data_IF_620315797610
#
_entry.id   IF_620315797610
#
_cell.length_a   1.000
_cell.length_b   1.000
_cell.length_c   1.000
_cell.angle_alpha   90.00
_cell.angle_beta   90.00
_cell.angle_gamma   90.00
#
_symmetry.space_group_name_H-M   'P 1'
#
loop_
_entity.id
_entity.type
_entity.pdbx_description
1 polymer ?
#
# COMPACT_ATOMS: atom_id res chain seq x y z
N UNK A 1 3.88 -8.40 20.72
CA UNK A 1 3.52 -7.09 20.23
C UNK A 1 4.55 -6.77 19.18
N UNK A 2 6.29 -7.11 19.36
CA UNK A 2 6.85 -6.40 17.85
C UNK A 2 6.60 -7.35 16.83
N UNK A 3 6.61 -8.42 16.93
CA UNK A 3 6.08 -9.46 15.89
C UNK A 3 5.13 -8.81 14.68
N UNK A 4 4.12 -8.74 15.76
CA UNK A 4 2.72 -7.99 14.98
C UNK A 4 2.71 -6.44 14.57
N UNK A 5 2.93 -6.05 15.59
CA UNK A 5 3.72 -4.68 15.01
C UNK A 5 4.20 -4.45 13.77
N UNK A 6 5.55 -5.14 13.61
CA UNK A 6 5.99 -5.81 11.82
C UNK A 6 5.46 -5.76 11.25
N UNK A 7 4.66 -7.03 11.70
CA UNK A 7 3.39 -7.49 10.50
C UNK A 7 2.63 -6.72 9.63
N UNK A 8 2.01 -5.87 10.86
CA UNK A 8 1.06 -5.07 10.21
C UNK A 8 1.57 -3.68 9.21
N UNK A 9 3.08 -3.59 9.91
CA UNK A 9 3.45 -2.58 8.52
C UNK A 9 3.93 -3.00 7.78
N UNK A 10 4.61 -3.82 7.39
CA UNK A 10 4.86 -4.83 6.23
C UNK A 10 3.67 -5.13 5.29
N UNK A 11 2.75 -5.03 6.09
CA UNK A 11 1.39 -5.61 5.66
C UNK A 11 0.61 -4.46 4.92
N UNK A 12 0.74 -3.47 5.38
CA UNK A 12 0.28 -1.99 5.15
C UNK A 12 1.17 -1.31 3.73
N UNK A 13 2.62 -1.32 3.88
CA UNK A 13 3.16 -0.74 2.96
C UNK A 13 3.25 -1.79 1.55
N UNK A 14 3.08 -3.39 1.75
CA UNK A 14 2.73 -3.79 0.69
C UNK A 14 1.41 -3.73 -0.21
N UNK A 15 0.27 -3.12 0.91
CA UNK A 15 -1.02 -2.64 0.07
C UNK A 15 -0.69 -1.29 -0.24
N UNK A 16 0.03 -0.50 0.14
CA UNK A 16 0.34 0.87 -0.36
C UNK A 16 1.29 1.43 -1.80
N UNK A 17 2.28 -0.19 -1.75
CA UNK A 17 3.40 -0.03 -3.02
C UNK A 17 2.38 -0.43 -4.32
N UNK A 18 1.89 -1.78 -3.49
CA UNK A 18 0.98 -2.24 -4.99
C UNK A 18 -0.05 -1.54 -5.45
N UNK A 19 -1.24 -0.35 -4.76
CA UNK A 19 -1.82 0.35 -5.36
C UNK A 19 -1.61 1.53 -5.45
N UNK A 20 -0.58 2.29 -5.21
CA UNK A 20 0.55 3.12 -5.81
C UNK A 20 1.05 2.78 -7.56
N UNK A 21 1.46 1.60 -7.22
CA UNK A 21 2.12 1.17 -8.91
C UNK A 21 0.93 1.12 -10.09
N UNK A 22 -0.41 0.10 -9.13
CA UNK A 22 -1.55 0.38 -9.85
C UNK A 22 -1.91 1.78 -10.74
N UNK A 23 -2.51 2.53 -9.73
CA UNK A 23 -2.79 3.99 -9.67
C UNK A 23 -1.94 4.58 -11.09
N UNK A 24 -0.15 4.80 -10.88
CA UNK A 24 0.60 4.68 -11.91
C UNK A 24 0.49 4.10 -13.13
N UNK A 25 0.30 3.00 -13.18
CA UNK A 25 -0.26 2.02 -14.08
C UNK A 25 -1.26 2.43 -15.16
N UNK A 26 -2.41 2.65 -14.43
CA UNK A 26 -3.54 3.13 -15.17
C UNK A 26 -3.73 4.79 -15.26
N UNK A 27 -3.22 5.51 -14.86
CA UNK A 27 -3.08 6.52 -15.28
C UNK A 27 -2.34 7.07 -16.33
N UNK A 28 -1.35 6.06 -16.81
CA UNK A 28 -0.58 6.22 -18.20
C UNK A 28 -0.93 5.80 -19.19
N UNK A 29 -2.30 5.46 -18.97
CA UNK A 29 -3.18 4.66 -20.40
C UNK A 29 -4.74 5.49 -20.78
N UNK A 30 -4.81 5.86 -21.50
CA UNK A 30 -6.01 6.89 -21.88
C UNK A 30 -6.74 6.05 -23.06
N UNK A 31 -7.64 5.68 -23.19
CA UNK A 31 -8.47 5.20 -24.17
C UNK A 31 -9.51 6.13 -25.22
N UNK A 32 -9.28 6.20 -26.25
CA UNK A 32 -9.85 7.22 -27.57
C UNK A 32 -10.94 5.95 -27.95
N UNK A 33 -12.48 6.44 -27.66
CA UNK A 33 -13.43 5.65 -28.40
C UNK A 33 -14.41 6.41 -29.80
N UNK A 34 -14.20 6.52 -30.60
CA UNK A 34 -14.71 6.05 -32.10
C UNK A 34 -15.86 5.80 -31.88
N UNK A 35 -17.05 6.35 -32.28
CA UNK A 35 -18.72 5.24 -32.49
C UNK A 35 -18.88 5.32 -33.83
N UNK A 36 -18.96 4.32 -34.45
CA UNK A 36 -19.61 4.30 -35.81
C UNK A 36 -21.14 5.18 -35.73
N UNK A 37 -21.02 6.06 -37.37
CA UNK A 37 -22.08 7.24 -37.02
C UNK A 37 -22.37 6.78 -38.29
N UNK A 38 -23.42 6.90 -38.83
CA UNK A 38 -23.50 6.55 -40.60
C UNK A 38 -23.29 7.95 -41.48
N UNK A 39 -22.79 8.02 -42.31
CA UNK A 39 -22.05 8.38 -43.44
C UNK A 39 -20.79 9.20 -43.05
N UNK A 40 -20.28 8.86 -42.28
CA UNK A 40 -18.97 9.19 -41.82
C UNK A 40 -17.74 8.39 -42.08
N UNK A 41 -16.23 8.61 -42.77
CA UNK A 41 -15.45 7.94 -42.91
C UNK A 41 -14.58 7.67 -41.72
N UNK A 42 -14.89 6.06 -40.84
CA UNK A 42 -14.26 5.88 -39.80
C UNK A 42 -13.02 6.47 -39.98
N UNK A 43 -12.30 5.88 -40.95
CA UNK A 43 -10.49 5.51 -41.40
C UNK A 43 -10.18 7.02 -41.25
N UNK A 44 -11.30 8.38 -41.74
CA UNK A 44 -10.35 9.91 -41.77
C UNK A 44 -10.60 10.23 -40.31
N UNK A 45 -11.58 9.71 -39.48
CA UNK A 45 -11.87 10.32 -37.99
C UNK A 45 -10.70 9.52 -37.23
N UNK A 46 -10.43 8.03 -37.71
CA UNK A 46 -9.41 7.78 -36.57
C UNK A 46 -8.35 8.33 -36.92
N UNK A 47 -7.42 8.67 -38.34
CA UNK A 47 -6.21 8.98 -38.56
C UNK A 47 -6.33 10.46 -37.91
N UNK A 48 -7.27 11.06 -37.81
CA UNK A 48 -7.67 12.64 -37.66
C UNK A 48 -7.53 12.34 -36.07
N UNK A 49 -7.89 11.68 -34.95
CA UNK A 49 -7.61 11.36 -33.37
C UNK A 49 -6.45 11.10 -33.59
N UNK A 50 -5.81 10.36 -34.32
CA UNK A 50 -4.48 9.86 -33.61
C UNK A 50 -3.60 11.70 -33.93
N UNK A 51 -3.16 12.06 -34.97
CA UNK A 51 -3.16 13.47 -35.12
C UNK A 51 -2.82 14.24 -33.99
N UNK A 52 -4.08 15.05 -33.94
CA UNK A 52 -4.60 15.53 -32.85
C UNK A 52 -3.95 15.13 -31.68
N UNK A 53 -4.03 14.02 -31.39
CA UNK A 53 -3.47 13.46 -30.17
C UNK A 53 -2.08 13.54 -29.97
N UNK A 54 -1.32 13.07 -31.29
CA UNK A 54 -0.20 13.39 -31.07
C UNK A 54 0.38 14.99 -30.72
N UNK A 55 -0.20 16.00 -30.78
CA UNK A 55 -0.02 17.46 -31.09
C UNK A 55 -0.14 17.71 -29.49
N UNK A 56 -0.25 16.65 -28.58
CA UNK A 56 -0.52 17.44 -27.25
C UNK A 56 0.68 16.76 -26.68
N UNK A 57 1.23 17.46 -25.61
CA UNK A 57 2.52 17.87 -24.74
C UNK A 57 2.16 16.02 -23.65
N UNK A 58 3.35 15.54 -23.39
CA UNK A 58 2.94 14.08 -21.97
C UNK A 58 2.36 13.34 -22.88
N UNK A 59 2.33 12.96 -24.43
CA UNK A 59 1.65 11.44 -24.97
C UNK A 59 3.28 11.26 -25.74
N UNK A 60 3.10 9.21 -25.57
CA UNK A 60 4.31 8.97 -25.52
C UNK A 60 4.27 8.42 -26.80
N UNK A 61 3.27 7.43 -27.16
CA UNK A 61 2.27 6.65 -28.54
C UNK A 61 1.33 6.89 -28.30
N UNK A 62 0.50 7.15 -29.68
CA UNK A 62 -1.40 6.06 -29.75
C UNK A 62 -0.85 5.46 -31.16
N UNK A 63 -2.03 4.49 -30.62
CA UNK A 63 -2.34 3.03 -31.72
C UNK A 63 -4.11 2.80 -32.05
N UNK A 64 -4.42 3.24 -33.16
CA UNK A 64 -5.52 2.50 -32.75
C UNK A 64 -5.48 0.94 -33.41
N UNK A 65 -6.36 0.27 -32.13
CA UNK A 65 -6.62 -1.26 -32.34
C UNK A 65 -7.04 -1.65 -33.62
N UNK A 66 -6.68 -2.69 -34.06
CA UNK A 66 -6.97 -3.21 -35.63
C UNK A 66 -8.22 -3.67 -35.17
N UNK A 67 -9.10 -4.69 -36.43
CA UNK A 67 -10.14 -5.42 -36.33
C UNK A 67 -9.92 -6.85 -35.98
N UNK A 68 -8.85 -7.16 -35.60
CA UNK A 68 -8.04 -8.73 -35.46
C UNK A 68 -8.07 -8.83 -33.75
N UNK A 69 -6.99 -7.51 -33.66
CA UNK A 69 -6.94 -7.71 -32.01
C UNK A 69 -8.53 -7.39 -31.59
N UNK A 70 -9.50 -6.08 -31.68
CA UNK A 70 -10.54 -5.88 -31.32
C UNK A 70 -11.36 -7.45 -30.80
N UNK A 71 -11.51 -8.26 -32.08
CA UNK A 71 -11.83 -9.29 -32.28
C UNK A 71 -11.24 -10.62 -31.10
N UNK A 72 -9.99 -10.33 -30.60
CA UNK A 72 -9.71 -11.32 -29.95
C UNK A 72 -10.38 -10.97 -28.21
N UNK A 73 -9.73 -9.37 -28.19
CA UNK A 73 -10.29 -8.86 -26.67
C UNK A 73 -11.87 -9.61 -26.48
N UNK A 74 -12.92 -9.69 -27.79
CA UNK A 74 -14.27 -9.71 -27.58
C UNK A 74 -14.52 -11.54 -27.40
N UNK A 75 -14.01 -12.43 -28.02
CA UNK A 75 -13.70 -13.78 -28.67
C UNK A 75 -14.08 -14.52 -26.94
N UNK A 76 -13.55 -14.17 -26.17
CA UNK A 76 -13.59 -14.98 -24.47
C UNK A 76 -15.26 -15.02 -24.29
N UNK A 77 -15.96 -13.36 -24.68
CA UNK A 77 -17.61 -13.23 -24.30
C UNK A 77 -18.26 -13.80 -24.89
N UNK A 78 -17.74 -13.32 -26.82
CA UNK A 78 -18.96 -13.74 -27.61
C UNK A 78 -18.83 -15.10 -28.16
N UNK A 79 -17.68 -15.76 -28.18
CA UNK A 79 -17.35 -16.65 -28.63
C UNK A 79 -17.02 -16.64 -29.93
N UNK A 80 -16.39 -18.16 -31.07
CA UNK A 80 -15.43 -18.34 -32.15
C UNK A 80 -16.35 -17.82 -33.59
N UNK A 81 -16.03 -16.69 -34.42
CA UNK A 81 -16.65 -16.90 -35.78
C UNK A 81 -17.58 -15.29 -35.61
N UNK A 82 -17.14 -14.41 -34.20
CA UNK A 82 -17.46 -13.25 -34.61
C UNK A 82 -17.13 -12.17 -35.65
N UNK A 83 -18.99 -12.32 -36.38
CA UNK A 83 -18.62 -10.79 -37.62
C UNK A 83 -18.94 -9.58 -36.83
N UNK A 84 -17.83 -8.87 -36.46
CA UNK A 84 -17.40 -7.57 -36.60
C UNK A 84 -18.03 -6.66 -37.32
N UNK A 85 -18.15 -6.84 -38.76
CA UNK A 85 -18.87 -5.82 -39.25
C UNK A 85 -20.48 -5.70 -39.04
N UNK A 86 -20.93 -6.98 -38.93
CA UNK A 86 -22.40 -6.64 -38.30
C UNK A 86 -23.02 -6.20 -37.01
N UNK A 87 -21.88 -6.03 -36.09
CA UNK A 87 -22.08 -5.16 -34.93
C UNK A 87 -21.54 -3.45 -34.85
N UNK A 88 -22.56 -2.64 -34.19
CA UNK A 88 -21.85 -1.25 -34.18
C UNK A 88 -20.58 -1.35 -33.08
N UNK A 89 -19.86 -1.88 -33.41
CA UNK A 89 -19.13 -2.05 -33.05
C UNK A 89 -17.50 -0.47 -32.75
N UNK A 90 -17.64 -0.17 -31.22
CA UNK A 90 -16.56 1.59 -31.17
C UNK A 90 -15.13 1.01 -31.96
N UNK A 91 -14.56 2.42 -32.44
CA UNK A 91 -12.90 1.62 -32.96
C UNK A 91 -12.05 2.23 -31.78
N UNK A 92 -11.12 1.48 -31.16
CA UNK A 92 -10.66 2.02 -29.94
C UNK A 92 -9.63 2.25 -30.48
N UNK A 93 -9.11 3.36 -30.12
CA UNK A 93 -7.20 4.02 -29.44
C UNK A 93 -6.97 4.08 -28.42
N UNK A 94 -5.75 3.51 -28.17
CA UNK A 94 -4.89 3.46 -26.92
C UNK A 94 -3.72 4.57 -27.14
N UNK A 95 -3.77 5.15 -26.34
CA UNK A 95 -2.86 6.77 -26.19
C UNK A 95 -1.77 6.11 -24.72
N UNK A 96 -0.43 5.77 -24.83
CA UNK A 96 0.17 5.69 -23.81
C UNK A 96 0.74 7.16 -23.32
N UNK A 97 1.08 7.49 -22.18
CA UNK A 97 1.39 8.77 -21.41
C UNK A 97 2.91 8.93 -20.77
N UNK A 98 3.28 9.19 -21.19
CA UNK A 98 4.86 9.53 -21.01
C UNK A 98 4.78 10.24 -19.48
N UNK A 99 4.60 11.51 -19.47
CA UNK A 99 4.32 12.75 -18.31
C UNK A 99 2.83 13.19 -18.10
N UNK A 100 2.46 12.31 -16.84
CA UNK A 100 0.94 13.48 -17.38
C UNK A 100 0.56 14.69 -16.27
N UNK A 101 1.81 15.20 -15.70
CA UNK A 101 1.45 15.86 -15.39
C UNK A 101 1.93 17.42 -15.92
N UNK A 102 2.31 17.00 -17.13
CA UNK A 102 2.30 18.09 -18.38
C UNK A 102 0.91 17.94 -19.49
N UNK A 103 -0.11 16.82 -19.59
CA UNK A 103 -0.65 16.37 -20.43
C UNK A 103 -2.29 16.91 -19.58
N UNK A 104 -2.74 17.87 -20.15
CA UNK A 104 -4.12 18.76 -20.04
C UNK A 104 -5.54 17.42 -20.47
N UNK A 105 -6.02 16.41 -19.58
CA UNK A 105 -6.56 15.51 -20.26
C UNK A 105 -8.42 16.79 -20.71
N UNK A 106 -8.72 17.52 -19.85
CA UNK A 106 -9.55 17.95 -20.11
C UNK A 106 -9.71 18.55 -21.50
N UNK A 107 -8.21 19.45 -21.61
CA UNK A 107 -8.23 20.40 -23.11
C UNK A 107 -8.36 19.35 -24.35
N UNK A 108 -7.53 17.75 -24.01
CA UNK A 108 -7.40 16.84 -24.90
C UNK A 108 -9.00 16.55 -25.18
N UNK A 109 -9.57 16.43 -24.07
CA UNK A 109 -11.45 15.65 -24.53
C UNK A 109 -12.15 16.98 -25.22
N UNK A 110 -11.92 17.60 -24.85
CA UNK A 110 -12.94 19.07 -25.40
C UNK A 110 -12.43 19.37 -27.14
N UNK A 111 -11.20 19.01 -27.58
CA UNK A 111 -9.84 19.07 -29.06
C UNK A 111 -10.88 17.72 -29.62
N UNK A 112 -11.27 16.57 -28.85
CA UNK A 112 -11.43 15.55 -29.70
C UNK A 112 -12.39 15.45 -29.71
N UNK A 113 -13.66 15.68 -29.02
CA UNK A 113 -15.23 16.12 -28.91
C UNK A 113 -15.57 16.91 -30.15
N UNK A 114 -15.01 17.87 -30.60
CA UNK A 114 -15.34 19.72 -31.31
C UNK A 114 -14.85 18.64 -32.84
N UNK A 115 -13.55 18.05 -32.93
CA UNK A 115 -12.90 17.90 -33.88
C UNK A 115 -13.11 16.66 -34.69
N UNK A 116 -13.52 15.58 -33.77
CA UNK A 116 -13.35 14.55 -34.48
C UNK A 116 -14.92 13.68 -34.07
N UNK A 117 -16.06 13.56 -35.46
CA UNK A 117 -17.34 13.18 -35.40
C UNK A 117 -17.12 12.00 -34.22
N UNK A 118 -17.82 11.67 -32.92
CA UNK A 118 -17.86 10.45 -32.40
C UNK A 118 -16.96 9.85 -31.67
N UNK A 119 -16.57 10.49 -31.56
CA UNK A 119 -15.11 10.34 -30.73
C UNK A 119 -15.42 11.05 -28.95
N UNK A 120 -14.74 10.07 -28.04
CA UNK A 120 -15.04 9.76 -26.60
C UNK A 120 -13.65 9.39 -25.68
N UNK A 121 -13.34 10.40 -25.16
CA UNK A 121 -12.22 10.10 -23.84
C UNK A 121 -12.90 9.49 -23.00
N UNK A 122 -11.90 8.18 -22.70
CA UNK A 122 -11.75 7.34 -21.24
C UNK A 122 -10.94 7.61 -20.62
N UNK A 123 -10.10 8.41 -19.69
CA UNK A 123 -9.27 8.63 -19.18
C UNK A 123 -9.12 7.35 -17.42
N UNK A 124 -10.37 6.66 -17.27
CA UNK A 124 -10.53 5.54 -16.34
C UNK A 124 -10.11 6.31 -14.94
N UNK A 125 -10.06 7.70 -14.67
CA UNK A 125 -9.75 8.16 -13.45
C UNK A 125 -11.14 8.33 -12.41
N UNK A 126 -12.05 8.13 -12.76
CA UNK A 126 -13.41 7.99 -11.63
C UNK A 126 -13.05 6.71 -10.90
N UNK A 127 -12.46 5.29 -11.82
CA UNK A 127 -12.94 4.39 -11.22
C UNK A 127 -11.38 3.62 -10.31
N UNK A 128 -9.86 4.62 -11.07
CA UNK A 128 -8.89 4.70 -10.47
C UNK A 128 -9.00 5.31 -9.11
N UNK A 129 -9.86 6.61 -9.10
CA UNK A 129 -9.73 7.28 -7.96
C UNK A 129 -10.76 6.68 -6.80
N UNK A 130 -11.75 5.91 -6.89
CA UNK A 130 -12.57 4.66 -6.31
C UNK A 130 -11.44 3.87 -5.48
N UNK A 131 -10.88 2.96 -6.56
CA UNK A 131 -10.24 2.15 -6.23
C UNK A 131 -8.66 2.88 -4.91
N UNK A 132 -8.44 4.19 -5.51
CA UNK A 132 -7.38 4.58 -4.09
C UNK A 132 -8.10 4.96 -3.09
N UNK A 133 -9.33 5.45 -3.17
CA UNK A 133 -9.60 5.68 -1.45
C UNK A 133 -10.16 4.42 -0.87
N UNK A 134 -10.55 3.42 -1.62
CA UNK A 134 -10.07 1.70 -1.03
C UNK A 134 -9.56 1.38 -0.18
N UNK A 135 -8.34 1.63 -0.88
CA UNK A 135 -7.09 1.01 -0.42
C UNK A 135 -6.16 2.23 0.90
N UNK A 136 -6.89 3.51 0.37
CA UNK A 136 -6.70 4.32 1.70
C UNK A 136 -7.47 3.82 2.94
N UNK A 137 -8.43 3.51 2.84
CA UNK A 137 -9.37 2.75 3.75
C UNK A 137 -8.73 1.46 4.24
N UNK A 138 -7.84 0.77 3.75
CA UNK A 138 -7.54 -0.49 3.63
C UNK A 138 -6.36 0.20 4.98
N UNK A 139 -5.51 1.09 4.50
CA UNK A 139 -4.17 1.88 5.08
C UNK A 139 -4.92 2.31 6.17
N UNK A 140 -5.71 3.07 6.35
CA UNK A 140 -6.23 3.41 7.74
C UNK A 140 -6.66 2.72 8.62
N UNK A 141 -7.13 1.42 8.41
CA UNK A 141 -7.52 0.39 9.18
C UNK A 141 -6.46 -0.37 9.66
N UNK A 142 -5.15 -0.67 8.53
CA UNK A 142 -4.06 -0.90 9.04
C UNK A 142 -3.26 0.15 9.97
N UNK A 143 -3.09 1.08 9.94
CA UNK A 143 -2.93 1.63 11.30
C UNK A 143 -3.36 2.48 12.40
N UNK A 144 -4.74 1.81 12.38
CA UNK A 144 -5.75 1.69 13.82
C UNK A 144 -5.45 0.39 14.06
N UNK A 145 -4.87 -0.59 13.47
CA UNK A 145 -4.62 -1.95 14.19
C UNK A 145 -3.20 -1.95 14.78
N UNK A 146 -2.15 -0.97 14.01
CA UNK A 146 -0.83 -0.59 14.41
C UNK A 146 -1.28 0.15 16.06
N UNK A 147 -1.76 1.35 15.80
CA UNK A 147 -2.14 1.79 17.47
C UNK A 147 -2.69 1.05 18.45
N UNK A 148 -3.69 0.21 18.59
CA UNK A 148 -4.06 -0.94 19.42
C UNK A 148 -3.27 -1.86 19.38
N UNK A 149 -2.24 -2.19 18.93
CA UNK A 149 -0.91 -3.24 19.48
C UNK A 149 -0.48 -2.59 19.95
N UNK A 150 0.08 -1.11 19.60
CA UNK A 150 1.25 -0.51 20.66
C UNK A 150 0.42 -0.01 21.98
N UNK A 151 -0.79 0.22 21.88
CA UNK A 151 -1.51 0.58 22.77
C UNK A 151 -1.97 -0.47 24.07
N UNK A 152 -2.34 -1.66 23.19
CA UNK A 152 -2.07 -3.19 24.27
C UNK A 152 -0.80 -3.48 24.92
N UNK A 153 0.42 -3.32 23.63
CA UNK A 153 1.61 -3.24 24.57
C UNK A 153 2.30 -2.44 25.43
N UNK A 154 1.96 -1.05 25.63
CA UNK A 154 2.13 -0.16 26.58
C UNK A 154 1.23 -0.30 27.72
N UNK A 155 -0.31 -1.23 27.96
CA UNK A 155 -0.43 -1.53 28.55
C UNK A 155 0.13 -2.75 29.47
N UNK A 156 0.46 -3.11 28.68
CA UNK A 156 1.09 -4.76 29.14
C UNK A 156 2.57 -4.29 30.06
N UNK A 157 3.21 -3.74 29.50
CA UNK A 157 4.39 -3.08 30.19
C UNK A 157 4.10 -2.40 31.41
N UNK A 158 3.35 -1.64 31.43
CA UNK A 158 2.65 -0.80 32.60
C UNK A 158 1.96 -1.99 33.91
N UNK A 159 1.41 -2.85 33.21
CA UNK A 159 1.04 -3.79 33.88
C UNK A 159 2.17 -4.39 34.77
N UNK A 160 3.24 -4.90 34.00
CA UNK A 160 4.20 -6.01 34.17
C UNK A 160 5.22 -5.14 35.18
N UNK A 161 5.63 -3.95 35.08
CA UNK A 161 6.30 -3.05 35.91
C UNK A 161 5.76 -2.39 36.87
N UNK A 162 4.75 -2.31 36.98
CA UNK A 162 3.73 -2.53 38.81
C UNK A 162 3.55 -3.84 39.20
N UNK A 163 3.55 -4.91 38.33
CA UNK A 163 3.58 -6.05 39.40
C UNK A 163 5.57 -6.21 40.07
N UNK A 164 6.25 -6.33 39.14
CA UNK A 164 7.83 -6.66 39.10
C UNK A 164 7.70 -5.38 40.90
N UNK A 165 7.31 -4.19 40.43
CA UNK A 165 7.48 -3.10 41.96
C UNK A 165 6.76 -3.84 43.31
N UNK A 166 5.91 -4.37 43.00
CA UNK A 166 4.81 -4.84 44.31
C UNK A 166 5.69 -6.46 44.43
N UNK A 167 5.70 -7.07 44.03
CA UNK A 167 6.47 -8.19 44.49
C UNK A 167 8.18 -7.87 44.82
N UNK A 168 8.79 -6.66 44.31
CA UNK A 168 10.10 -6.48 45.34
C UNK A 168 9.52 -5.63 46.02
N UNK A 169 8.76 -5.47 46.44
CA UNK A 169 8.51 -4.17 47.75
C UNK A 169 9.80 -4.33 48.75
N UNK A 170 9.97 -5.32 49.58
CA UNK A 170 10.80 -5.31 50.33
C UNK A 170 11.90 -4.79 50.17
N UNK A 171 12.56 -5.50 48.65
CA UNK A 171 13.75 -4.33 48.02
C UNK A 171 13.90 -3.26 48.25
N UNK A 172 13.17 -2.98 47.25
CA UNK A 172 12.69 -1.46 47.44
C UNK A 172 13.11 -0.57 48.82
N UNK A 173 12.45 -1.00 50.08
CA UNK A 173 12.46 -0.36 51.21
C UNK A 173 13.71 -0.36 51.61
N UNK A 174 14.23 -1.54 51.75
CA UNK A 174 15.96 -1.50 52.25
C UNK A 174 16.49 -0.24 51.16
N UNK A 175 16.43 -0.32 50.11
CA UNK A 175 17.13 1.12 48.99
C UNK A 175 16.83 1.97 49.78
N UNK A 176 15.83 2.11 49.94
CA UNK A 176 15.05 3.42 50.80
C UNK A 176 15.85 4.26 51.78
N UNK A 177 15.47 2.86 52.83
CA UNK A 177 16.37 3.05 53.72
C UNK A 177 18.27 3.14 53.98
N UNK A 178 17.99 2.75 53.13
CA UNK A 178 19.75 3.13 52.91
C UNK A 178 19.94 4.47 51.85
N UNK A 179 19.08 5.28 51.72
CA UNK A 179 19.01 6.53 51.51
C UNK A 179 19.12 6.29 49.80
N UNK A 180 18.61 5.31 48.93
CA UNK A 180 18.59 6.02 47.41
C UNK A 180 17.45 6.71 47.22
N UNK A 181 18.35 7.44 46.26
CA UNK A 181 17.26 8.30 45.56
C UNK A 181 15.74 7.44 44.55
N UNK A 182 14.93 7.95 44.57
CA UNK A 182 13.44 7.32 43.29
C UNK A 182 13.85 7.36 42.48
N UNK A 183 15.36 8.48 41.82
CA UNK A 183 15.50 8.71 40.55
C UNK A 183 16.32 6.87 40.41
N UNK A 184 17.18 7.10 41.22
CA UNK A 184 18.16 5.68 41.16
C UNK A 184 17.07 4.34 40.74
N UNK A 185 16.01 4.25 42.07
CA UNK A 185 15.46 3.23 41.84
C UNK A 185 14.62 3.01 40.20
N UNK A 186 13.68 4.42 39.87
CA UNK A 186 13.26 4.23 38.24
C UNK A 186 14.36 3.81 36.91
N UNK A 187 15.63 4.25 37.11
CA UNK A 187 16.64 4.00 36.60
C UNK A 187 16.62 3.18 35.99
N UNK A 188 16.82 2.13 37.35
CA UNK A 188 17.21 0.98 37.07
C UNK A 188 16.29 -0.51 36.57
N UNK A 189 15.23 -0.42 37.06
CA UNK A 189 13.74 -0.51 35.99
C UNK A 189 13.28 -0.23 34.80
N UNK A 190 14.09 1.26 34.64
CA UNK A 190 13.44 1.55 33.47
C UNK A 190 14.74 1.03 32.35
N UNK A 191 16.21 0.59 32.66
CA UNK A 191 17.27 -0.14 31.91
C UNK A 191 16.93 -1.41 31.63
N UNK A 192 16.15 -2.32 32.97
CA UNK A 192 16.30 -3.62 32.61
C UNK A 192 14.67 -3.86 31.64
N UNK A 193 14.05 -3.00 31.34
CA UNK A 193 12.88 -3.14 31.02
C UNK A 193 12.78 -2.37 29.46
N UNK A 194 13.93 -1.83 29.26
CA UNK A 194 14.67 -1.32 27.76
C UNK A 194 15.39 -2.54 27.31
N UNK A 195 15.89 -3.08 28.05
CA UNK A 195 16.58 -4.98 27.20
C UNK A 195 15.55 -5.37 27.18
N UNK A 196 14.60 -5.67 28.14
CA UNK A 196 14.06 -6.65 27.56
C UNK A 196 12.97 -6.53 26.34
N UNK A 197 12.77 -5.03 26.13
CA UNK A 197 11.78 -4.84 25.05
C UNK A 197 12.79 -4.79 24.04
N UNK A 198 13.70 -4.29 23.87
CA UNK A 198 14.76 -4.18 23.25
C UNK A 198 15.09 -5.74 22.42
N UNK A 199 15.19 -6.84 23.25
CA UNK A 199 15.56 -8.18 23.16
C UNK A 199 14.22 -8.64 22.32
N UNK A 200 12.98 -8.88 22.67
CA UNK A 200 11.33 -8.80 22.48
C UNK A 200 11.46 -7.75 20.98
N UNK A 201 11.94 -6.57 20.82
CA UNK A 201 11.99 -6.24 19.74
C UNK A 201 12.63 -6.59 18.14
N UNK A 202 13.84 -7.11 19.00
CA UNK A 202 14.93 -8.01 17.96
C UNK A 202 14.56 -8.89 17.27
N UNK A 203 13.50 -10.10 17.89
CA UNK A 203 13.16 -10.98 17.74
C UNK A 203 12.12 -10.89 17.39
N UNK A 204 10.94 -10.32 17.61
CA UNK A 204 9.93 -10.63 17.14
C UNK A 204 10.62 -9.76 15.50
N UNK A 205 10.89 -8.45 15.03
CA UNK A 205 11.03 -8.11 14.46
C UNK A 205 11.97 -9.42 13.05
N UNK A 206 12.89 -9.99 13.76
CA UNK A 206 13.80 -11.18 12.93
C UNK A 206 12.95 -11.97 12.99
N UNK A 207 11.55 -12.47 13.65
CA UNK A 207 10.78 -13.73 13.04
C UNK A 207 9.86 -12.85 12.12
N UNK A 208 9.21 -11.58 11.84
CA UNK A 208 8.41 -11.37 11.07
C UNK A 208 9.38 -11.02 9.47
N UNK A 209 10.35 -10.98 9.81
CA UNK A 209 11.58 -11.06 8.00
C UNK A 209 11.56 -12.06 7.99
N UNK A 210 11.94 -13.51 8.82
CA UNK A 210 11.87 -14.96 8.12
C UNK A 210 10.16 -15.27 7.63
N UNK A 211 8.74 -14.42 8.32
CA UNK A 211 7.62 -15.01 7.79
C UNK A 211 7.55 -14.62 6.50
N UNK A 212 7.62 -12.88 6.09
CA UNK A 212 8.06 -12.62 4.87
C UNK A 212 8.98 -13.04 3.54
N UNK A 213 9.81 -13.41 3.92
CA UNK A 213 11.18 -14.16 3.50
C UNK A 213 10.34 -15.70 2.80
N UNK A 214 9.75 -16.20 3.99
CA UNK A 214 9.17 -17.64 3.46
C UNK A 214 7.71 -17.38 2.72
N UNK A 215 7.23 -16.42 3.26
CA UNK A 215 5.72 -15.94 2.29
C UNK A 215 6.40 -15.81 1.02
N UNK A 216 7.38 -15.64 0.33
CA UNK A 216 7.89 -14.76 -0.69
C UNK A 216 7.95 -15.81 -1.30
N UNK A 217 8.92 -17.06 -1.00
CA UNK A 217 9.65 -18.47 -0.90
C UNK A 217 8.60 -18.90 -1.66
N UNK A 218 7.12 -19.35 -0.79
CA UNK A 218 6.25 -20.16 -1.28
C UNK A 218 5.48 -19.45 -2.22
N UNK A 219 5.31 -18.32 -2.77
CA UNK A 219 4.62 -17.40 -3.75
C UNK A 219 5.17 -17.76 -5.00
N UNK A 220 6.76 -17.99 -4.89
CA UNK A 220 7.52 -17.24 -5.75
C UNK A 220 7.67 -19.36 -6.43
N UNK A 221 7.58 -20.16 -5.38
CA UNK A 221 7.34 -22.00 -5.84
C UNK A 221 6.12 -22.01 -6.25
N UNK A 222 4.92 -21.52 -6.36
CA UNK A 222 3.85 -21.73 -6.47
C UNK A 222 3.02 -21.09 -7.72
N UNK A 223 4.27 -20.46 -8.78
CA UNK A 223 4.04 -19.91 -9.91
C UNK A 223 3.74 -20.82 -10.69
N UNK A 224 2.40 -21.02 -11.23
CA UNK A 224 2.38 -22.16 -12.17
C UNK A 224 1.05 -22.55 -11.81
N UNK A 225 -0.12 -22.20 -10.17
CA UNK A 225 -1.06 -22.47 -9.87
C UNK A 225 -1.90 -21.21 -9.76
N UNK A 226 -3.29 -21.36 -10.44
CA UNK A 226 -3.94 -20.31 -10.79
C UNK A 226 -3.93 -18.97 -9.79
N UNK A 227 -4.60 -19.51 -8.76
CA UNK A 227 -4.28 -18.74 -7.59
C UNK A 227 -3.15 -17.95 -7.14
N UNK A 228 -1.77 -18.23 -7.65
CA UNK A 228 -0.81 -17.63 -7.27
C UNK A 228 -0.41 -16.10 -8.39
N UNK A 229 -0.44 -16.85 -9.26
CA UNK A 229 -0.17 -15.96 -10.49
C UNK A 229 -1.50 -14.76 -10.44
N UNK A 230 -2.76 -14.76 -9.89
CA UNK A 230 -3.77 -14.29 -10.07
C UNK A 230 -2.99 -13.50 -8.52
N UNK A 231 -2.68 -13.82 -7.80
CA UNK A 231 -2.44 -13.09 -6.00
C UNK A 231 -1.01 -12.12 -6.41
N UNK A 232 -0.63 -12.69 -7.64
CA UNK A 232 0.97 -11.80 -8.28
C UNK A 232 0.58 -10.78 -8.67
N UNK A 233 -0.33 -10.78 -9.47
CA UNK A 233 -1.09 -9.95 -10.26
C UNK A 233 -1.41 -8.90 -9.93
N UNK A 234 -2.13 -9.12 -8.55
CA UNK A 234 -2.87 -8.32 -7.56
C UNK A 234 -1.80 -7.55 -6.70
N UNK A 235 -1.28 -8.09 -6.08
CA UNK A 235 -0.37 -7.25 -4.95
C UNK A 235 0.84 -7.28 -5.55
N UNK A 236 1.19 -7.70 -7.15
CA UNK A 236 2.73 -7.89 -7.60
C UNK A 236 3.86 -8.92 -6.84
N UNK A 237 5.20 -9.18 -7.00
CA UNK A 237 5.72 -9.75 -6.50
C UNK A 237 6.06 -9.51 -5.31
N UNK A 238 5.56 -10.52 -3.85
CA UNK A 238 5.93 -9.84 -2.43
C UNK A 238 7.29 -10.43 -2.39
N UNK A 239 8.02 -9.04 -2.67
CA UNK A 239 9.59 -8.84 -2.25
C UNK A 239 9.26 -7.56 -1.45
N UNK A 240 9.59 -7.47 -0.63
CA UNK A 240 9.51 -6.53 0.68
C UNK A 240 10.80 -5.70 -0.02
N UNK A 241 9.61 -4.48 -0.13
CA UNK A 241 10.83 -3.17 -0.68
C UNK A 241 11.93 -2.74 0.31
N UNK A 242 12.84 -1.82 0.06
CA UNK A 242 14.09 -1.70 0.88
C UNK A 242 13.25 -0.46 1.83
N UNK A 243 12.38 0.02 1.64
CA UNK A 243 11.22 0.59 2.95
C UNK A 243 10.45 -0.06 3.87
N UNK A 244 10.12 -1.31 3.22
CA UNK A 244 9.70 -2.20 4.04
C UNK A 244 10.22 -3.20 5.39
N UNK A 245 11.58 -3.18 5.15
CA UNK A 245 12.81 -3.66 6.30
C UNK A 245 13.25 -2.19 6.93
N UNK A 246 12.99 -1.22 6.63
CA UNK A 246 13.51 -0.23 7.10
C UNK A 246 12.14 0.45 8.32
N UNK A 247 11.27 0.07 7.71
CA UNK A 247 9.77 -0.04 8.49
C UNK A 247 9.95 -1.02 9.71
N UNK A 248 10.49 -2.32 9.77
CA UNK A 248 11.25 -3.11 10.68
C UNK A 248 11.31 -2.76 11.64
N UNK A 249 12.99 -1.70 11.38
CA UNK A 249 14.00 -1.23 11.76
C UNK A 249 13.30 -0.41 12.96
N UNK A 250 12.45 0.62 12.39
CA UNK A 250 11.29 1.66 12.75
C UNK A 250 11.05 0.87 14.06
N UNK A 251 10.25 0.36 13.91
CA UNK A 251 8.95 -0.61 14.48
C UNK A 251 9.57 -1.04 15.59
N UNK A 252 11.19 -1.31 15.58
CA UNK A 252 11.94 -2.34 16.54
C UNK A 252 12.17 -1.28 17.48
N UNK A 253 13.02 0.14 16.97
CA UNK A 253 12.83 1.10 17.47
C UNK A 253 11.78 1.59 18.37
N UNK A 254 10.57 2.11 17.54
CA UNK A 254 9.79 2.42 18.20
C UNK A 254 9.03 1.93 19.66
N UNK A 255 8.86 0.44 19.86
CA UNK A 255 8.60 -0.53 20.73
C UNK A 255 9.74 -0.33 21.47
N UNK A 256 11.13 -0.17 21.54
CA UNK A 256 12.05 0.25 22.50
C UNK A 256 11.94 1.13 23.22
N UNK A 257 11.40 2.53 22.37
CA UNK A 257 11.64 3.55 22.69
C UNK A 257 10.29 3.95 23.72
N UNK A 258 8.84 3.72 23.75
CA UNK A 258 7.56 3.25 24.02
C UNK A 258 7.66 2.17 25.44
N UNK A 259 8.59 1.76 25.37
CA UNK A 259 8.93 0.54 26.55
C UNK A 259 9.37 1.03 27.77
N UNK A 260 10.95 1.89 26.89
CA UNK A 260 11.57 2.46 28.01
C UNK A 260 10.64 4.22 28.87
N UNK A 261 10.12 4.71 27.88
CA UNK A 261 9.09 5.83 28.44
C UNK A 261 8.00 5.35 29.41
N UNK A 262 6.65 4.04 28.78
CA UNK A 262 6.05 3.56 30.00
C UNK A 262 6.38 3.20 31.01
N UNK A 263 7.43 2.31 30.95
CA UNK A 263 8.28 1.72 32.30
C UNK A 263 8.86 3.19 33.67
N UNK A 264 9.17 4.51 32.85
CA UNK A 264 9.74 5.04 33.96
C UNK A 264 8.68 5.89 34.30
N UNK A 265 7.24 6.08 33.39
CA UNK A 265 6.40 6.56 33.92
C UNK A 265 5.38 5.58 34.84
N UNK A 266 5.45 4.73 34.59
CA UNK A 266 4.60 3.63 35.69
C UNK A 266 5.55 3.75 36.97
N UNK A 267 6.89 4.09 36.82
CA UNK A 267 7.87 3.96 38.05
C UNK A 267 7.38 5.10 38.92
N UNK A 268 7.32 5.95 38.01
CA UNK A 268 7.16 7.22 39.10
C UNK A 268 5.61 8.12 39.20
N UNK A 269 4.77 7.50 38.94
CA UNK A 269 3.25 7.24 39.19
C UNK A 269 3.07 6.29 40.31
N UNK A 270 3.97 5.03 40.72
CA UNK A 270 3.92 4.55 41.60
C UNK A 270 4.59 5.09 43.15
N UNK A 271 5.41 5.84 42.55
CA UNK A 271 6.24 6.43 43.91
C UNK A 271 5.46 7.37 44.25
N UNK A 272 4.88 8.14 43.47
CA UNK A 272 3.68 9.08 43.86
C UNK A 272 3.01 8.38 44.74
N UNK A 273 2.54 7.41 45.10
CA UNK A 273 1.56 6.71 45.56
C UNK A 273 2.27 6.62 47.01
N UNK A 274 3.27 5.99 47.42
CA UNK A 274 3.98 5.61 48.44
C UNK A 274 4.82 6.55 49.35
N UNK A 275 4.74 7.51 48.91
CA UNK A 275 4.64 8.89 49.57
C UNK A 275 3.24 9.27 49.96
#
# INVERSE_FOLDING_TARGET
MSLLACLTVGAVTLVWDAADDWQNDLVREITIQIRPIDGVDMLREIDKAIALTLEFPGIESVQALSDDETRSLLQPWLGEGLELDALPVPRLIQVSVSDPGLLNIQDLRISLEEQVAGASLDDHSVWTSRLSAMAGAVVLVGFGILTLVLGSMVLSVVFATQAAMAGNKDVVSVLHFVGAEDSFIAREFQRHFLVLGLKGGITGGLVAVICFVCIGLLTRNSAGYAGADQFTALFGSISVSIPGYVGVVAVVALVAFLTSITSRWAVKAHLRKVD
#
